data_IF_254907323177
#
_entry.id   IF_254907323177
#
_cell.length_a   1.000
_cell.length_b   1.000
_cell.length_c   1.000
_cell.angle_alpha   90.00
_cell.angle_beta   90.00
_cell.angle_gamma   90.00
#
_symmetry.space_group_name_H-M   'P 1'
#
loop_
_entity.id
_entity.type
_entity.pdbx_description
1 polymer ?
#
# COMPACT_ATOMS: atom_id res chain seq x y z
N UNK A 1 17.96 5.46 8.49
CA UNK A 1 18.50 5.20 6.83
C UNK A 1 18.46 3.36 7.07
N UNK A 2 19.08 2.76 7.41
CA UNK A 2 18.90 1.31 7.44
C UNK A 2 17.45 0.84 8.30
N UNK A 3 17.17 1.29 9.09
CA UNK A 3 16.30 0.95 10.20
C UNK A 3 14.39 1.02 9.11
N UNK A 4 14.54 2.26 7.93
CA UNK A 4 13.86 2.55 6.72
C UNK A 4 13.65 1.43 6.23
N UNK A 5 14.57 0.74 5.52
CA UNK A 5 15.23 -0.14 4.42
C UNK A 5 14.48 -1.76 4.87
N UNK A 6 14.84 -1.58 6.60
CA UNK A 6 14.23 -3.04 7.20
C UNK A 6 13.14 -3.17 7.43
N UNK A 7 12.53 -1.69 7.84
CA UNK A 7 10.91 -1.95 7.37
C UNK A 7 10.21 -2.15 6.71
N UNK A 8 10.93 -1.58 5.59
CA UNK A 8 10.34 -1.20 4.35
C UNK A 8 10.12 -3.02 3.84
N UNK A 9 11.33 -3.38 4.12
CA UNK A 9 11.52 -5.20 3.24
C UNK A 9 10.37 -5.89 4.13
N UNK A 10 10.00 -5.94 5.27
CA UNK A 10 9.29 -6.44 6.39
C UNK A 10 7.55 -5.77 5.85
N UNK A 11 7.77 -4.29 5.25
CA UNK A 11 6.39 -4.57 5.00
C UNK A 11 6.04 -4.71 3.73
N UNK A 12 6.50 -4.92 2.67
CA UNK A 12 6.63 -5.74 1.26
C UNK A 12 6.70 -6.89 1.47
N UNK A 13 7.71 -7.74 2.37
CA UNK A 13 7.14 -9.32 2.42
C UNK A 13 5.34 -9.81 3.40
N UNK A 14 5.55 -8.73 4.06
CA UNK A 14 3.46 -9.05 4.98
C UNK A 14 2.82 -8.67 3.90
N UNK A 15 2.78 -7.56 3.11
CA UNK A 15 1.68 -7.55 2.02
C UNK A 15 1.78 -8.76 0.84
N UNK A 16 2.73 -8.93 0.29
CA UNK A 16 2.82 -10.02 -0.45
C UNK A 16 2.48 -11.41 0.20
N UNK A 17 2.44 -12.10 1.75
CA UNK A 17 1.90 -12.93 2.30
C UNK A 17 0.24 -12.50 2.28
N UNK A 18 -0.29 -11.14 3.18
CA UNK A 18 -1.17 -10.87 2.86
C UNK A 18 -2.43 -10.78 1.98
N UNK A 19 -1.43 -10.55 0.49
CA UNK A 19 -2.53 -10.66 -1.07
C UNK A 19 -2.60 -12.20 -1.24
N UNK A 20 -1.53 -13.46 -0.83
CA UNK A 20 -1.69 -14.69 -0.84
C UNK A 20 -3.22 -15.17 0.14
N UNK A 21 -2.91 -14.56 1.33
CA UNK A 21 -4.30 -14.84 1.81
C UNK A 21 -5.66 -14.35 1.62
N UNK A 22 -5.53 -13.66 1.11
CA UNK A 22 -6.61 -12.45 0.28
C UNK A 22 -6.77 -13.23 -1.32
N UNK A 23 -6.51 -13.64 -1.84
CA UNK A 23 -6.79 -14.80 -2.71
C UNK A 23 -6.89 -15.77 -2.52
N UNK A 24 -6.44 -16.62 -1.58
CA UNK A 24 -7.23 -18.04 -1.34
C UNK A 24 -8.44 -18.70 -0.73
N UNK A 25 -9.38 -17.76 -0.30
CA UNK A 25 -10.49 -18.19 0.15
C UNK A 25 -11.62 -17.50 0.29
N UNK A 26 -12.53 -17.81 0.33
CA UNK A 26 -14.33 -17.60 0.65
C UNK A 26 -14.06 -16.65 1.97
N UNK A 27 -14.94 -15.35 2.59
CA UNK A 27 -15.41 -14.75 3.53
C UNK A 27 -14.71 -14.78 4.71
N UNK A 28 -13.82 -13.63 5.06
CA UNK A 28 -13.21 -13.24 6.56
C UNK A 28 -12.08 -14.28 7.06
N UNK A 29 -10.66 -14.33 6.27
CA UNK A 29 -9.92 -14.33 6.29
C UNK A 29 -9.24 -13.53 7.52
N UNK A 30 -9.09 -13.91 8.42
CA UNK A 30 -8.72 -13.00 9.93
C UNK A 30 -7.55 -13.28 9.93
N UNK A 31 -6.82 -14.24 9.31
CA UNK A 31 -4.70 -13.97 9.43
C UNK A 31 -4.82 -12.70 8.23
N UNK A 32 -5.41 -12.98 7.12
CA UNK A 32 -5.13 -11.69 5.94
C UNK A 32 -5.53 -10.69 6.95
N UNK A 33 -6.50 -10.27 7.93
CA UNK A 33 -6.72 -9.31 8.36
C UNK A 33 -5.06 -8.55 9.31
N UNK A 34 -5.18 -9.47 10.01
CA UNK A 34 -4.00 -9.47 11.03
C UNK A 34 -2.84 -9.38 10.04
N UNK A 35 -2.51 -9.33 9.31
CA UNK A 35 -1.17 -8.92 7.86
C UNK A 35 -1.27 -7.85 7.33
N UNK A 36 -2.54 -6.97 7.59
CA UNK A 36 -3.38 -5.73 7.02
C UNK A 36 -2.89 -4.93 8.05
N UNK A 37 -2.72 -5.70 9.13
CA UNK A 37 -2.74 -4.29 10.57
C UNK A 37 -1.28 -4.16 10.33
N UNK A 38 -0.66 -5.28 10.40
CA UNK A 38 1.36 -5.08 10.64
C UNK A 38 1.62 -4.35 9.54
N UNK A 39 1.20 -4.84 8.11
CA UNK A 39 2.31 -3.87 6.87
C UNK A 39 1.39 -2.79 7.16
N UNK A 40 0.30 -2.04 7.76
CA UNK A 40 0.18 -0.91 7.81
C UNK A 40 0.32 0.00 8.33
N UNK A 41 0.92 -0.77 9.60
CA UNK A 41 1.58 -0.12 10.95
C UNK A 41 3.07 0.29 10.37
N UNK A 42 3.71 -0.92 9.61
CA UNK A 42 4.96 -0.70 9.27
C UNK A 42 5.35 0.22 8.36
N UNK A 43 4.38 -0.01 7.01
CA UNK A 43 4.13 1.36 6.10
C UNK A 43 3.75 2.71 6.75
N UNK A 44 2.90 2.59 7.08
CA UNK A 44 2.06 4.16 8.10
C UNK A 44 3.61 4.68 8.84
N UNK A 45 4.45 4.21 9.61
CA UNK A 45 5.49 4.58 10.34
C UNK A 45 6.33 4.76 9.16
N UNK A 46 6.61 4.19 8.31
CA UNK A 46 7.82 4.20 6.90
C UNK A 46 7.51 5.88 6.97
N UNK A 47 6.06 6.28 6.28
CA UNK A 47 5.78 7.17 5.89
C UNK A 47 5.44 7.99 6.79
N UNK A 48 5.35 8.28 7.92
CA UNK A 48 5.39 9.09 9.14
C UNK A 48 7.09 9.76 9.25
N UNK A 49 7.71 9.29 8.80
CA UNK A 49 8.69 9.14 8.92
C UNK A 49 10.18 9.61 8.03
N UNK A 50 9.84 9.61 6.72
CA UNK A 50 10.49 10.01 5.85
C UNK A 50 9.09 10.67 4.66
N UNK A 51 9.48 12.10 4.24
CA UNK A 51 8.61 12.76 3.43
C UNK A 51 8.62 11.90 1.57
N UNK A 52 9.74 11.28 1.14
CA UNK A 52 10.20 10.62 0.02
C UNK A 52 9.24 9.53 -0.03
N UNK A 53 9.48 8.64 0.78
CA UNK A 53 8.29 7.40 1.37
C UNK A 53 7.18 7.68 1.06
N UNK A 54 6.69 8.66 2.05
CA UNK A 54 5.30 9.32 2.00
C UNK A 54 4.67 9.55 0.62
N UNK A 55 5.68 10.69 0.01
CA UNK A 55 5.39 11.11 -1.55
C UNK A 55 4.83 9.79 -2.70
N UNK A 56 5.95 9.10 -2.37
CA UNK A 56 5.84 7.81 -3.07
C UNK A 56 4.58 6.86 -3.01
N UNK A 57 3.95 6.56 -1.85
CA UNK A 57 3.51 5.99 -1.37
C UNK A 57 1.79 6.36 -1.23
N UNK A 58 1.77 7.80 -1.23
CA UNK A 58 0.84 8.48 -1.10
C UNK A 58 0.10 8.54 -2.96
N UNK A 59 1.01 8.91 -4.12
CA UNK A 59 0.61 8.66 -4.87
C UNK A 59 0.63 7.42 -5.18
N UNK A 60 0.86 6.24 -5.09
CA UNK A 60 0.53 4.83 -5.37
C UNK A 60 -0.56 4.20 -4.81
N UNK A 61 -0.82 4.78 -3.71
CA UNK A 61 -2.13 4.49 -2.81
C UNK A 61 -3.85 5.25 -3.88
N UNK A 62 -3.13 6.33 -3.43
CA UNK A 62 -4.19 7.23 -4.51
C UNK A 62 -4.68 6.43 -5.63
N UNK A 63 -3.56 5.98 -7.02
CA UNK A 63 -4.06 5.66 -7.98
C UNK A 63 -4.42 4.15 -7.60
N UNK A 64 -4.46 3.31 -6.60
CA UNK A 64 -4.83 1.61 -6.85
C UNK A 64 -6.55 2.18 -6.39
N UNK A 65 -6.52 3.25 -5.14
CA UNK A 65 -7.54 3.32 -4.74
C UNK A 65 -8.70 3.85 -5.96
N UNK A 66 -8.27 4.83 -6.97
CA UNK A 66 -8.88 5.08 -8.16
C UNK A 66 -9.11 3.77 -9.05
N UNK A 67 -8.17 2.57 -8.95
CA UNK A 67 -8.13 1.50 -9.85
C UNK A 67 -9.38 0.41 -9.16
N UNK A 68 -9.79 0.44 -8.15
CA UNK A 68 -10.36 -0.39 -7.19
C UNK A 68 -9.39 -1.85 -6.83
N UNK A 69 -8.42 -1.45 -6.88
CA UNK A 69 -7.48 -2.79 -6.15
C UNK A 69 -7.12 -3.03 -4.71
N UNK A 70 -8.18 -2.18 -3.69
CA UNK A 70 -8.32 -2.48 -2.59
C UNK A 70 -9.28 -3.07 -2.44
N UNK A 71 -9.94 -4.52 -2.95
CA UNK A 71 -11.17 -4.97 -3.33
C UNK A 71 -11.36 -6.30 -2.27
N UNK A 72 -10.19 -6.59 -0.98
CA UNK A 72 -10.47 -7.37 0.04
C UNK A 72 -10.41 -6.72 1.16
N UNK A 73 -10.75 -6.83 2.27
CA UNK A 73 -10.88 -6.76 3.89
C UNK A 73 -9.71 -6.93 4.06
N UNK A 74 -8.48 -7.46 4.15
CA UNK A 74 -6.82 -7.49 3.88
C UNK A 74 -6.76 -5.76 3.65
N UNK A 75 -6.38 -5.70 1.86
CA UNK A 75 -6.42 -4.43 1.61
C UNK A 75 -6.84 -3.09 2.71
N UNK A 76 -8.25 -3.20 2.79
CA UNK A 76 -8.74 -2.27 3.33
C UNK A 76 -8.22 -2.11 4.77
N UNK A 77 -8.29 -2.96 5.79
CA UNK A 77 -7.73 -3.04 7.20
C UNK A 77 -6.16 -2.47 7.13
N UNK A 78 -5.65 -2.49 5.99
CA UNK A 78 -4.07 -2.02 5.92
C UNK A 78 -4.11 -0.83 6.08
N UNK A 79 -5.10 0.25 4.74
CA UNK A 79 -5.38 1.39 4.19
C UNK A 79 -5.31 1.97 5.28
N UNK A 80 -7.04 1.44 5.99
CA UNK A 80 -7.24 2.19 7.74
C UNK A 80 -6.08 2.22 8.71
N UNK A 81 -4.93 0.91 8.79
CA UNK A 81 -4.05 1.36 9.66
C UNK A 81 -2.74 2.28 9.09
N UNK A 82 -2.62 2.43 8.26
CA UNK A 82 -1.68 3.37 7.43
C UNK A 82 -2.46 4.66 7.87
N UNK A 83 -3.48 4.92 7.44
CA UNK A 83 -4.25 6.37 7.76
C UNK A 83 -4.21 6.95 9.14
N UNK A 84 -4.42 5.54 10.06
CA UNK A 84 -4.81 5.58 11.56
C UNK A 84 -2.83 5.91 11.88
N UNK A 85 -2.50 5.58 11.76
CA UNK A 85 -0.85 5.48 12.00
C UNK A 85 -0.19 6.74 11.91
N UNK A 86 -0.83 7.44 10.77
CA UNK A 86 -0.23 8.55 10.48
C UNK A 86 -0.95 9.88 11.39
N UNK A 87 -2.01 9.20 11.51
CA UNK A 87 -2.88 10.49 12.13
C UNK A 87 -2.13 10.76 13.46
N UNK A 88 -1.70 9.17 14.40
CA UNK A 88 -1.34 9.20 15.62
C UNK A 88 0.11 9.59 15.80
N UNK A 89 0.96 9.57 14.61
CA UNK A 89 2.21 9.91 15.15
C UNK A 89 2.24 11.48 14.59
N UNK A 90 1.54 12.36 13.65
CA UNK A 90 1.35 13.68 13.82
C UNK A 90 2.66 14.04 13.01
N UNK A 91 3.20 13.60 11.97
CA UNK A 91 3.78 14.29 11.55
C UNK A 91 4.42 13.85 9.91
N UNK A 92 3.44 14.24 9.13
CA UNK A 92 3.22 13.75 7.82
C UNK A 92 3.39 14.94 7.10
N UNK A 93 4.14 14.75 6.12
CA UNK A 93 4.92 15.91 5.20
C UNK A 93 5.01 14.86 3.48
N UNK A 94 4.34 15.60 2.53
CA UNK A 94 4.10 15.13 1.57
C UNK A 94 4.36 16.14 0.45
N UNK A 95 5.84 15.61 -0.61
CA UNK A 95 5.70 16.92 -1.58
C UNK A 95 4.28 16.24 -2.65
N UNK A 96 3.87 17.25 -2.71
CA UNK A 96 2.66 17.15 -3.78
C UNK A 96 2.66 17.40 -5.45
N UNK A 97 3.78 17.71 -5.88
CA UNK A 97 4.60 17.89 -6.63
C UNK A 97 4.52 16.48 -7.16
N UNK A 98 5.57 15.75 -6.63
CA UNK A 98 6.08 14.41 -7.14
C UNK A 98 5.25 13.28 -6.75
N UNK A 99 4.28 13.74 -5.70
CA UNK A 99 3.16 12.86 -5.64
C UNK A 99 2.13 12.39 -6.54
N UNK A 100 2.08 13.86 -7.40
CA UNK A 100 1.22 13.48 -8.44
C UNK A 100 2.04 13.01 -9.56
N UNK A 101 3.48 12.86 -9.50
CA UNK A 101 4.37 12.16 -10.68
C UNK A 101 3.66 10.44 -10.41
N UNK A 102 4.16 10.23 -9.05
CA UNK A 102 3.98 8.75 -8.57
C UNK A 102 2.34 8.34 -8.92
N UNK A 103 1.81 9.21 -8.55
CA UNK A 103 0.25 9.13 -9.20
C UNK A 103 0.05 8.07 -10.45
N UNK A 104 0.20 9.05 -11.32
CA UNK A 104 -0.48 8.93 -12.52
C UNK A 104 1.05 7.98 -13.34
N UNK A 105 2.15 7.96 -12.58
CA UNK A 105 3.23 6.60 -13.23
C UNK A 105 2.71 5.33 -12.59
N UNK A 106 1.61 5.18 -11.52
CA UNK A 106 1.33 4.13 -11.10
C UNK A 106 0.14 3.81 -11.73
N UNK A 107 -0.81 5.09 -11.77
CA UNK A 107 -1.87 4.97 -13.29
C UNK A 107 -1.60 4.08 -14.53
N UNK A 108 -0.57 4.13 -14.97
CA UNK A 108 0.14 3.97 -16.42
C UNK A 108 0.96 2.50 -15.63
N UNK A 109 1.06 2.01 -14.89
CA UNK A 109 1.90 0.69 -14.94
C UNK A 109 0.50 -0.66 -14.79
N UNK A 110 -0.35 0.34 -13.71
CA UNK A 110 -1.91 -0.57 -13.40
C UNK A 110 -2.01 -0.75 -15.13
N UNK A 111 -2.61 0.45 -15.29
CA UNK A 111 -3.01 0.31 -17.27
C UNK A 111 -2.19 -0.45 -18.45
N UNK A 112 -0.91 -0.80 -18.11
CA UNK A 112 0.12 -1.66 -18.91
C UNK A 112 -0.23 -2.98 -18.14
N UNK A 113 -0.61 -3.41 -17.13
CA UNK A 113 -0.31 -4.81 -16.93
C UNK A 113 -2.08 -4.91 -16.91
N UNK A 114 -2.84 -4.68 -17.04
CA UNK A 114 -4.21 -4.89 -17.59
C UNK A 114 -4.07 -5.01 -18.95
N UNK A 115 -3.86 -4.59 -19.77
CA UNK A 115 -3.61 -4.75 -21.19
C UNK A 115 -2.60 -6.05 -21.30
N UNK A 116 -1.68 -6.50 -20.77
CA UNK A 116 -1.06 -7.45 -21.37
C UNK A 116 -1.87 -8.37 -20.61
N UNK A 117 -2.61 -8.70 -19.32
CA UNK A 117 -3.23 -9.66 -19.00
C UNK A 117 -4.37 -10.09 -19.92
N UNK A 118 -4.92 -9.12 -20.71
CA UNK A 118 -5.55 -9.48 -21.73
C UNK A 118 -5.22 -9.94 -23.24
N UNK A 119 -4.02 -9.48 -22.69
CA UNK A 119 -3.17 -10.00 -24.62
C UNK A 119 -3.03 -11.56 -24.10
N UNK A 120 -2.53 -12.03 -22.69
CA UNK A 120 -2.23 -13.47 -22.99
C UNK A 120 -3.14 -14.23 -22.32
N UNK A 121 -4.38 -13.51 -22.24
CA UNK A 121 -5.59 -14.74 -21.27
C UNK A 121 -6.63 -15.56 -22.83
#
# INVERSE_FOLDING_TARGET
>A
MIELLVLLFFAGVIVKIADEFSDASEKENYTGIIFGLIYGLLLGIAMASNIVIATIWAGIIFALILKNKFDSITHLTGLITIALTIIFINNFELSLGFAIIYFFGSLLDEKLNDFFDFNNA
#
